data_IF_305962861963
#
_entry.id   IF_305962861963
#
_cell.length_a   1.000
_cell.length_b   1.000
_cell.length_c   1.000
_cell.angle_alpha   90.00
_cell.angle_beta   90.00
_cell.angle_gamma   90.00
#
_symmetry.space_group_name_H-M   'P 1'
#
loop_
_entity.id
_entity.type
_entity.pdbx_description
1 polymer ?
#
# COMPACT_ATOMS: atom_id res chain seq x y z
N UNK A 1 31.41 -7.81 2.45
CA UNK A 1 30.49 -8.42 3.15
C UNK A 1 29.82 -10.13 3.40
N UNK A 2 29.12 -10.16 4.18
CA UNK A 2 29.10 -11.39 5.21
C UNK A 2 28.21 -12.12 3.74
N UNK A 3 28.28 -13.59 3.83
CA UNK A 3 27.35 -14.11 2.91
C UNK A 3 25.76 -14.03 2.90
N UNK A 4 25.44 -14.22 4.42
CA UNK A 4 24.11 -13.96 4.79
C UNK A 4 23.10 -12.32 4.70
N UNK A 5 24.27 -11.26 4.63
CA UNK A 5 23.66 -9.74 4.46
C UNK A 5 23.42 -10.24 3.13
N UNK A 6 24.71 -10.47 1.86
CA UNK A 6 23.81 -10.52 0.30
C UNK A 6 22.68 -11.38 0.48
N UNK A 7 22.24 -12.43 0.94
CA UNK A 7 21.13 -12.80 0.72
C UNK A 7 19.94 -12.39 1.29
N UNK A 8 19.91 -11.37 2.78
CA UNK A 8 18.90 -10.51 2.91
C UNK A 8 18.85 -9.41 1.53
N UNK A 9 19.65 -9.11 1.02
CA UNK A 9 19.95 -8.12 0.07
C UNK A 9 18.51 -8.49 -1.18
N UNK A 10 18.78 -9.63 -1.84
CA UNK A 10 18.15 -10.27 -2.78
C UNK A 10 16.74 -10.63 -2.50
N UNK A 11 16.67 -11.01 -0.75
CA UNK A 11 15.02 -11.38 -0.39
C UNK A 11 14.64 -10.24 -0.36
N UNK A 12 15.14 -9.26 0.35
CA UNK A 12 14.37 -8.09 -0.08
C UNK A 12 14.27 -7.20 -1.43
N UNK A 13 15.12 -7.31 -2.02
CA UNK A 13 14.90 -7.07 -3.71
C UNK A 13 13.46 -8.12 -4.00
N UNK A 14 13.45 -9.16 -3.93
CA UNK A 14 11.85 -10.12 -4.51
C UNK A 14 10.95 -9.71 -3.94
N UNK A 15 10.88 -9.49 -2.56
CA UNK A 15 9.88 -8.89 -1.75
C UNK A 15 9.08 -7.54 -1.75
N UNK A 16 10.16 -6.73 -1.98
CA UNK A 16 9.69 -5.05 -2.72
C UNK A 16 8.70 -5.35 -3.81
N UNK A 17 9.46 -6.23 -4.78
CA UNK A 17 8.69 -6.57 -6.29
C UNK A 17 7.66 -7.26 -6.09
N UNK A 18 7.63 -8.08 -5.11
CA UNK A 18 5.97 -9.07 -5.20
C UNK A 18 4.76 -8.07 -4.07
N UNK A 19 5.83 -6.62 -3.50
CA UNK A 19 4.75 -5.99 -2.39
C UNK A 19 4.36 -5.06 -3.89
N UNK A 20 4.88 -5.19 -4.39
CA UNK A 20 4.47 -3.29 -5.79
C UNK A 20 3.63 -4.57 -6.75
N UNK A 21 3.52 -6.03 -7.12
CA UNK A 21 2.58 -6.55 -8.06
C UNK A 21 1.73 -6.58 -7.40
N UNK A 22 1.23 -6.41 -5.74
CA UNK A 22 0.38 -6.58 -5.03
C UNK A 22 -0.67 -5.34 -5.25
N UNK A 23 0.07 -4.20 -4.79
CA UNK A 23 -0.31 -3.10 -5.42
C UNK A 23 -0.82 -2.87 -6.31
N UNK A 24 -0.13 -3.24 -7.83
CA UNK A 24 -0.87 -3.42 -9.37
C UNK A 24 -2.38 -4.01 -9.46
N UNK A 25 -2.51 -5.20 -8.39
CA UNK A 25 -3.29 -5.90 -8.29
C UNK A 25 -4.51 -5.61 -7.56
N UNK A 26 -4.27 -4.45 -6.67
CA UNK A 26 -4.85 -3.86 -5.75
C UNK A 26 -5.67 -2.96 -6.56
N UNK A 27 -5.30 -1.64 -7.39
CA UNK A 27 -5.17 -1.02 -8.38
C UNK A 27 -6.86 -1.47 -9.69
N UNK A 28 -6.54 -2.35 -9.97
CA UNK A 28 -7.42 -3.11 -10.97
C UNK A 28 -8.44 -4.11 -10.34
N UNK A 29 -8.30 -4.62 -9.18
CA UNK A 29 -9.37 -4.93 -8.66
C UNK A 29 -10.43 -3.23 -7.75
N UNK A 30 -9.80 -2.76 -7.53
CA UNK A 30 -10.35 -1.24 -7.11
C UNK A 30 -11.16 -0.72 -8.26
N UNK A 31 -10.88 -1.25 -8.81
CA UNK A 31 -11.30 -0.45 -10.73
C UNK A 31 -12.76 -1.77 -10.69
N UNK A 32 -12.58 -3.21 -10.94
CA UNK A 32 -13.28 -3.78 -10.84
C UNK A 32 -14.65 -3.94 -9.34
N UNK A 33 -14.50 -3.54 -8.56
CA UNK A 33 -15.78 -3.04 -7.90
C UNK A 33 -16.18 -4.97 -7.11
N UNK A 34 -15.22 -5.62 -7.28
CA UNK A 34 -15.06 -6.84 -6.30
C UNK A 34 -14.79 -6.68 -5.08
N UNK A 35 -15.58 -6.25 -4.19
CA UNK A 35 -14.85 -6.55 -2.47
C UNK A 35 -14.37 -7.51 -1.85
N UNK A 36 -14.66 -8.89 -2.64
CA UNK A 36 -14.06 -10.10 -1.67
C UNK A 36 -12.51 -10.37 -2.31
N UNK A 37 -12.35 -10.06 -3.60
CA UNK A 37 -11.30 -9.52 -3.94
C UNK A 37 -10.56 -8.85 -3.56
N UNK A 38 -10.93 -7.85 -3.15
CA UNK A 38 -10.22 -7.06 -2.38
C UNK A 38 -9.89 -7.24 -0.97
N UNK A 39 -10.44 -7.98 -0.27
CA UNK A 39 -10.21 -8.53 1.19
C UNK A 39 -8.87 -9.61 0.88
N UNK A 40 -9.20 -10.19 0.08
CA UNK A 40 -8.24 -11.12 -0.14
C UNK A 40 -6.69 -10.92 -0.63
N UNK A 41 -6.43 -9.63 -1.22
CA UNK A 41 -5.54 -9.05 -1.75
C UNK A 41 -4.99 -7.59 -0.58
N UNK A 42 -6.00 -7.22 0.15
CA UNK A 42 -5.57 -6.75 1.61
C UNK A 42 -4.81 -7.98 2.58
N UNK A 43 -5.62 -8.82 2.69
CA UNK A 43 -4.19 -10.07 3.76
C UNK A 43 -3.19 -10.28 3.18
N UNK A 44 -3.19 -10.49 1.58
CA UNK A 44 -1.60 -10.99 1.13
C UNK A 44 -1.08 -9.34 0.97
N UNK A 45 -0.93 -8.07 1.41
CA UNK A 45 -0.33 -7.27 1.60
C UNK A 45 0.06 -7.29 2.70
N UNK A 46 -0.80 -7.04 3.70
CA UNK A 46 -0.48 -7.60 5.59
C UNK A 46 0.75 -8.70 5.75
N UNK A 47 0.16 -9.81 4.93
CA UNK A 47 1.58 -10.90 5.19
C UNK A 47 3.13 -10.67 4.77
N UNK A 48 2.85 -10.30 3.66
CA UNK A 48 4.00 -9.60 2.69
C UNK A 48 5.25 -8.36 3.48
N UNK A 49 3.88 -7.60 3.65
CA UNK A 49 4.69 -6.73 5.37
C UNK A 49 4.93 -7.28 6.26
N UNK A 50 4.32 -8.57 6.58
CA UNK A 50 4.70 -8.58 8.03
C UNK A 50 5.92 -9.24 7.63
N UNK A 51 6.74 -10.16 6.85
CA UNK A 51 7.36 -10.92 6.53
C UNK A 51 8.75 -10.03 6.06
N UNK A 52 8.45 -8.45 5.44
CA UNK A 52 9.78 -7.37 5.24
C UNK A 52 10.13 -6.55 6.71
N UNK A 53 8.76 -6.82 7.44
CA UNK A 53 9.16 -6.35 8.69
C UNK A 53 10.46 -7.45 9.60
N UNK A 54 10.05 -9.00 9.32
CA UNK A 54 10.90 -10.43 9.66
C UNK A 54 12.44 -10.08 9.17
N UNK A 55 12.39 -9.37 8.03
CA UNK A 55 14.05 -9.39 7.30
C UNK A 55 14.36 -8.04 7.75
N UNK A 56 13.70 -7.11 8.03
CA UNK A 56 14.95 -5.76 8.58
C UNK A 56 15.47 -6.40 9.81
N UNK A 57 14.30 -6.95 10.69
CA UNK A 57 14.97 -7.48 12.23
C UNK A 57 15.79 -8.54 12.06
N UNK A 58 15.62 -9.50 11.22
CA UNK A 58 16.77 -10.03 10.85
C UNK A 58 18.05 -9.39 10.54
N UNK A 59 18.13 -8.10 9.81
CA UNK A 59 19.19 -7.82 9.18
C UNK A 59 19.69 -6.31 10.29
N UNK A 60 18.75 -5.77 11.66
CA UNK A 60 19.31 -5.13 12.56
C UNK A 60 20.54 -6.18 13.39
N UNK A 61 19.73 -7.23 13.39
CA UNK A 61 20.53 -8.41 14.73
C UNK A 61 21.87 -8.55 13.90
N UNK A 62 21.95 -8.80 12.71
CA UNK A 62 23.09 -8.99 11.98
C UNK A 62 24.08 -7.81 11.66
N UNK A 63 23.63 -6.79 11.68
CA UNK A 63 24.64 -5.92 11.39
C UNK A 63 24.73 -4.40 12.40
N UNK A 64 23.53 -4.67 13.29
CA UNK A 64 23.48 -3.35 14.39
C UNK A 64 22.60 -2.83 14.13
N UNK A 65 22.24 -1.64 15.27
CA UNK A 65 21.15 -0.75 15.13
C UNK A 65 21.39 0.46 14.54
N UNK A 66 23.12 0.54 14.68
CA UNK A 66 24.15 1.77 14.32
C UNK A 66 24.47 1.82 12.77
N UNK A 67 24.29 1.05 12.16
CA UNK A 67 24.99 1.31 10.58
C UNK A 67 23.81 1.30 9.56
N UNK A 68 23.65 2.56 9.04
CA UNK A 68 22.95 2.67 7.73
C UNK A 68 23.06 1.73 6.08
N UNK A 69 22.41 0.77 5.87
CA UNK A 69 22.58 -0.32 4.82
C UNK A 69 23.05 0.87 3.46
N UNK A 70 22.81 2.09 3.92
CA UNK A 70 23.83 2.81 2.35
C UNK A 70 24.94 3.15 2.62
N UNK A 71 25.69 3.33 3.52
CA UNK A 71 27.27 3.03 4.16
C UNK A 71 27.82 1.82 4.19
N UNK A 72 27.51 0.46 4.70
CA UNK A 72 27.51 -0.31 4.34
C UNK A 72 28.10 -1.23 2.40
N UNK A 73 27.29 -0.64 1.80
CA UNK A 73 27.03 -0.97 0.42
C UNK A 73 28.26 0.10 -0.10
N UNK A 74 28.03 1.33 0.24
CA UNK A 74 29.18 2.39 0.03
C UNK A 74 30.45 1.37 -0.06
N UNK A 75 30.75 1.26 1.04
CA UNK A 75 32.26 0.02 1.38
C UNK A 75 32.30 -0.77 1.11
N UNK A 76 31.36 -1.40 0.06
CA UNK A 76 31.24 -2.59 -0.49
C UNK A 76 31.41 -2.66 -1.65
N UNK A 77 33.01 -3.39 -2.22
CA UNK A 77 32.92 -3.07 -4.19
C UNK A 77 32.22 -3.93 -5.31
N UNK A 78 31.37 -5.01 -4.34
CA UNK A 78 30.89 -5.60 -5.35
C UNK A 78 29.42 -4.88 -6.03
N UNK A 79 29.67 -4.54 -7.29
CA UNK A 79 28.73 -4.10 -8.15
C UNK A 79 27.61 -4.33 -8.00
N UNK A 80 27.22 -5.71 -8.41
CA UNK A 80 26.14 -6.28 -7.82
C UNK A 80 24.84 -6.01 -7.04
N UNK A 81 25.71 -5.54 -5.80
CA UNK A 81 25.01 -5.62 -4.76
C UNK A 81 24.77 -4.11 -4.63
N UNK A 82 25.32 -3.05 -5.22
CA UNK A 82 25.02 -1.68 -5.60
C UNK A 82 24.12 -1.61 -6.53
N UNK A 83 23.98 -1.96 -7.07
CA UNK A 83 22.99 -2.61 -8.57
C UNK A 83 21.83 -2.96 -7.65
N UNK A 84 21.32 -3.72 -7.15
CA UNK A 84 20.73 -4.31 -6.28
C UNK A 84 19.72 -3.18 -5.22
N UNK A 85 20.94 -2.95 -4.53
CA UNK A 85 20.09 -1.67 -3.55
C UNK A 85 19.66 -0.65 -4.28
N UNK A 86 20.54 0.47 -5.49
CA UNK A 86 19.56 1.26 -6.15
C UNK A 86 18.02 0.52 -6.78
N UNK A 87 18.11 -0.68 -7.70
CA UNK A 87 16.62 -1.34 -7.66
C UNK A 87 15.90 -1.28 -6.32
N UNK A 88 16.33 -1.45 -5.49
CA UNK A 88 15.24 -1.66 -4.11
C UNK A 88 15.04 -0.24 -3.63
N UNK A 89 15.86 0.71 -3.61
CA UNK A 89 15.45 2.46 -3.72
C UNK A 89 14.81 2.68 -4.70
N UNK A 90 14.81 2.36 -6.09
CA UNK A 90 13.49 2.79 -6.79
C UNK A 90 12.31 2.36 -6.81
N UNK A 91 12.65 0.53 -6.47
CA UNK A 91 11.14 0.05 -5.99
C UNK A 91 10.50 0.70 -4.92
N UNK A 92 11.27 1.17 -3.87
CA UNK A 92 10.18 1.91 -2.63
C UNK A 92 9.49 2.97 -3.28
N UNK A 93 10.22 3.85 -3.91
CA UNK A 93 9.46 4.88 -4.27
C UNK A 93 8.69 4.86 -5.22
N UNK A 94 8.46 4.26 -6.03
CA UNK A 94 7.75 3.21 -6.91
C UNK A 94 6.11 2.72 -6.03
N UNK A 95 6.47 1.97 -5.03
CA UNK A 95 5.71 0.92 -4.16
C UNK A 95 5.02 2.26 -2.99
N UNK A 96 5.61 3.49 -2.55
CA UNK A 96 4.91 4.76 -2.58
C UNK A 96 4.21 5.73 -3.14
N UNK A 97 4.30 5.99 -4.17
CA UNK A 97 3.46 6.22 -5.26
C UNK A 97 2.51 5.55 -5.62
N UNK A 98 2.32 3.86 -5.75
CA UNK A 98 1.27 3.24 -6.50
C UNK A 98 0.85 3.06 -4.76
N UNK A 99 1.10 3.11 -3.90
CA UNK A 99 0.20 3.02 -2.37
C UNK A 99 -0.45 4.27 -2.32
N UNK A 100 0.03 5.57 -2.54
CA UNK A 100 -0.99 6.94 -2.37
C UNK A 100 -2.06 7.14 -3.53
N UNK A 101 -1.86 6.32 -4.55
CA UNK A 101 -2.76 6.41 -6.19
C UNK A 101 -3.69 5.74 -5.48
N UNK A 102 -3.65 4.45 -4.88
CA UNK A 102 -4.58 3.21 -4.41
C UNK A 102 -5.22 4.19 -3.55
N UNK A 103 -4.80 4.79 -2.30
CA UNK A 103 -5.64 5.06 -0.99
C UNK A 103 -6.68 6.14 -1.62
N UNK A 104 -6.17 7.23 -2.67
CA UNK A 104 -6.25 8.30 -3.02
C UNK A 104 -7.76 7.87 -4.28
N UNK A 105 -7.68 6.85 -5.09
CA UNK A 105 -8.76 6.64 -5.37
C UNK A 105 -10.11 5.36 -5.12
N UNK A 106 -9.45 5.09 -3.51
CA UNK A 106 -10.26 4.34 -2.32
C UNK A 106 -11.14 5.25 -2.26
N UNK A 107 -10.82 6.50 -1.45
CA UNK A 107 -11.46 7.74 -0.76
C UNK A 107 -12.44 8.43 -1.80
N UNK A 108 -11.74 8.31 -2.93
CA UNK A 108 -12.99 9.07 -3.89
C UNK A 108 -14.06 8.08 -4.30
N UNK A 109 -13.69 6.76 -4.16
CA UNK A 109 -15.01 6.00 -4.39
C UNK A 109 -15.84 5.67 -3.12
N UNK A 110 -15.53 5.82 -1.76
CA UNK A 110 -16.03 6.01 -0.36
C UNK A 110 -17.05 7.49 -0.88
N UNK A 111 -16.02 8.20 -0.67
CA UNK A 111 -16.81 10.04 -1.13
C UNK A 111 -18.09 9.62 -1.97
N UNK A 112 -17.78 9.21 -3.24
CA UNK A 112 -18.91 9.08 -4.07
C UNK A 112 -20.13 8.36 -3.75
N UNK A 113 -19.77 7.16 -2.74
CA UNK A 113 -20.90 6.04 -2.22
C UNK A 113 -21.30 6.68 -1.47
N UNK A 114 -20.56 7.85 -0.34
CA UNK A 114 -21.90 8.16 1.02
C UNK A 114 -22.83 9.73 0.06
N UNK A 115 -22.17 10.17 -1.09
CA UNK A 115 -23.21 11.09 -1.77
C UNK A 115 -24.20 10.09 -2.18
N UNK A 116 -24.00 8.82 -3.13
CA UNK A 116 -25.14 8.37 -3.84
C UNK A 116 -25.99 8.17 -2.51
N UNK A 117 -25.72 7.25 -1.15
CA UNK A 117 -26.55 6.98 -0.03
C UNK A 117 -27.45 7.95 0.27
N UNK A 118 -26.77 9.45 0.77
CA UNK A 118 -27.40 10.32 0.78
C UNK A 118 -28.60 11.17 -0.01
N UNK A 119 -28.44 10.66 -1.41
CA UNK A 119 -29.45 11.00 -2.36
C UNK A 119 -30.73 10.23 -2.37
N UNK A 120 -30.47 8.81 -2.06
CA UNK A 120 -31.24 8.16 -1.96
C UNK A 120 -31.49 7.75 -0.37
N UNK A 121 -31.48 8.02 0.31
CA UNK A 121 -31.93 8.03 1.90
C UNK A 121 -33.04 9.00 1.69
N UNK A 122 -34.22 8.35 2.16
CA UNK A 122 -35.48 9.10 2.11
C UNK A 122 -35.32 10.71 3.16
N UNK A 123 -35.68 11.57 2.38
CA UNK A 123 -35.88 12.83 3.89
C UNK A 123 -37.30 12.74 5.01
N UNK A 124 -36.43 12.60 6.11
CA UNK A 124 -37.36 12.40 7.38
C UNK A 124 -37.99 13.19 7.57
N UNK A 125 -38.37 14.42 6.36
CA UNK A 125 -39.61 14.97 6.13
C UNK A 125 -40.29 14.52 5.49
N UNK A 126 -41.84 14.32 6.14
CA UNK A 126 -42.87 14.10 5.00
C UNK A 126 -43.08 15.97 4.19
N UNK A 127 -42.60 16.67 3.51
CA UNK A 127 -43.22 17.62 2.80
C UNK A 127 -44.66 17.78 2.85
N UNK A 128 -45.17 17.95 3.40
CA UNK A 128 -47.26 17.94 3.74
C UNK A 128 -47.17 19.59 3.72
N UNK A 129 -48.14 19.54 2.43
CA UNK A 129 -48.58 20.82 2.18
C UNK A 129 -49.43 21.44 3.49
N UNK A 130 -48.94 22.53 4.58
CA UNK A 130 -49.60 22.52 5.51
C UNK A 130 -50.94 23.70 4.66
N UNK A 131 -52.20 24.28 5.64
CA UNK A 131 -53.84 24.32 4.82
C UNK A 131 -53.43 25.72 4.18
N UNK A 132 -51.99 26.29 3.91
CA UNK A 132 -52.34 27.71 3.05
C UNK A 132 -51.12 27.18 1.85
N UNK A 133 -51.30 25.62 1.48
CA UNK A 133 -50.26 24.98 0.38
C UNK A 133 -48.76 25.50 0.44
N UNK A 134 -48.50 25.74 1.91
CA UNK A 134 -46.62 25.79 1.90
C UNK A 134 -46.23 24.75 2.68
N UNK A 135 -45.33 24.00 2.03
CA UNK A 135 -44.52 22.67 2.32
C UNK A 135 -43.72 22.91 3.56
N UNK A 136 -44.67 22.31 4.74
CA UNK A 136 -44.21 22.25 5.74
C UNK A 136 -42.67 21.83 5.93
N UNK A 137 -41.82 22.81 6.48
CA UNK A 137 -40.34 22.20 6.70
C UNK A 137 -39.63 21.30 7.39
#
# INVERSE_FOLDING_TARGET
MSPELKVIIYEQRKMFKELLNLLDEQYDLILGKDPTLLDKVARKLENVSRDIAKLEIQRRNIVGSDFSMGNLIEENDDKNIKEAYEEIKSTIKMIEVQKESNHVILKQKLFFTKKMLNVIKPSQGTGTYNYCGQVGK
#
